data_IF_705626882152
#
_entry.id   IF_705626882152
#
_cell.length_a   1.000
_cell.length_b   1.000
_cell.length_c   1.000
_cell.angle_alpha   90.00
_cell.angle_beta   90.00
_cell.angle_gamma   90.00
#
_symmetry.space_group_name_H-M   'P 1'
#
loop_
_entity.id
_entity.type
_entity.pdbx_description
1 polymer ?
#
# COMPACT_ATOMS: atom_id res chain seq x y z
N UNK A 1 0.42 13.88 -14.68
CA UNK A 1 -0.66 13.65 -13.93
C UNK A 1 -1.38 12.45 -12.67
N UNK A 2 -1.40 12.85 -11.71
CA UNK A 2 -1.10 11.70 -10.81
C UNK A 2 -3.10 10.96 -11.05
N UNK A 3 -3.17 9.31 -11.20
CA UNK A 3 -4.32 9.01 -10.89
C UNK A 3 -4.48 8.52 -9.86
N UNK A 4 -3.87 8.65 -8.71
CA UNK A 4 -3.54 7.72 -7.66
C UNK A 4 -5.24 8.11 -6.87
N UNK A 5 -6.01 9.17 -7.22
CA UNK A 5 -7.47 9.31 -6.88
C UNK A 5 -8.54 8.70 -7.50
N UNK A 6 -7.83 8.57 -9.16
CA UNK A 6 -8.96 7.65 -9.44
C UNK A 6 -8.70 5.96 -8.78
N UNK A 7 -7.35 5.72 -8.72
CA UNK A 7 -7.31 4.28 -8.92
C UNK A 7 -7.70 3.38 -7.49
N UNK A 8 -7.26 4.65 -6.84
CA UNK A 8 -7.36 4.19 -4.91
C UNK A 8 -8.48 5.23 -4.32
N UNK A 9 -9.18 4.85 -3.34
CA UNK A 9 -10.69 5.15 -3.27
C UNK A 9 -10.88 5.15 -1.41
N UNK A 10 -9.94 4.23 -0.81
CA UNK A 10 -9.79 4.49 0.43
C UNK A 10 -8.41 4.75 0.57
N UNK A 11 -8.48 5.70 1.48
CA UNK A 11 -7.19 6.00 2.14
C UNK A 11 -7.10 6.33 3.45
N UNK A 12 -6.15 5.79 4.63
CA UNK A 12 -5.89 5.83 5.99
C UNK A 12 -4.94 7.16 5.97
N UNK A 13 -5.06 7.19 7.01
CA UNK A 13 -3.99 8.43 7.65
C UNK A 13 -2.93 7.77 8.61
N UNK A 14 -1.74 8.21 9.17
CA UNK A 14 -0.82 7.32 10.19
C UNK A 14 -1.47 7.29 11.46
N UNK A 15 -1.97 7.93 11.66
CA UNK A 15 -2.99 7.89 12.82
C UNK A 15 -4.38 6.14 12.58
N UNK A 16 -4.64 6.47 11.85
CA UNK A 16 -6.19 5.45 11.46
C UNK A 16 -5.05 3.96 11.47
N UNK A 17 -3.88 3.59 10.88
CA UNK A 17 -3.12 3.03 10.65
C UNK A 17 -2.77 2.15 11.71
N UNK A 18 -2.25 3.36 12.77
CA UNK A 18 -1.38 2.81 14.70
C UNK A 18 -2.94 2.13 14.72
N UNK A 19 -4.20 2.69 14.69
CA UNK A 19 -5.31 1.99 15.50
C UNK A 19 -5.79 0.60 14.88
N UNK A 20 -5.44 0.31 13.44
CA UNK A 20 -5.88 -0.58 12.91
C UNK A 20 -4.60 -2.07 13.08
N UNK A 21 -3.37 -1.32 13.23
CA UNK A 21 -2.57 -1.99 13.66
C UNK A 21 -2.26 -2.53 15.28
N UNK A 22 -3.27 -1.52 15.55
CA UNK A 22 -2.91 -1.34 17.43
C UNK A 22 -1.10 -1.64 18.01
N UNK A 23 -0.28 -0.19 16.82
CA UNK A 23 0.64 0.10 17.63
C UNK A 23 0.42 1.75 17.55
N UNK A 24 1.84 2.01 17.40
CA UNK A 24 2.14 3.77 17.99
C UNK A 24 2.19 3.96 16.58
N UNK A 25 1.80 5.51 16.57
CA UNK A 25 2.15 6.15 15.23
C UNK A 25 3.72 5.88 14.78
N UNK A 26 4.68 6.02 15.54
CA UNK A 26 6.08 6.26 15.23
C UNK A 26 6.21 4.59 14.78
N UNK A 27 6.09 3.68 15.38
CA UNK A 27 6.02 2.13 14.71
C UNK A 27 5.47 2.58 13.26
N UNK A 28 4.30 3.44 12.81
CA UNK A 28 4.03 3.07 11.37
C UNK A 28 5.08 3.90 10.84
N UNK A 29 5.36 5.55 11.18
CA UNK A 29 6.53 5.80 10.23
C UNK A 29 7.82 5.02 9.99
N UNK A 30 8.12 4.04 11.15
CA UNK A 30 9.11 2.84 11.09
C UNK A 30 8.77 2.40 9.86
N UNK A 31 7.43 1.49 9.67
CA UNK A 31 7.09 0.39 8.87
C UNK A 31 7.59 1.37 7.74
N UNK A 32 6.88 2.04 7.04
CA UNK A 32 7.34 2.91 5.90
C UNK A 32 8.42 3.17 5.39
N UNK A 33 9.34 3.38 6.50
CA UNK A 33 11.02 3.92 5.99
C UNK A 33 11.50 2.59 6.13
N UNK A 34 10.91 1.35 6.60
CA UNK A 34 11.99 0.25 6.23
C UNK A 34 11.15 -0.52 4.91
N UNK A 35 10.34 0.41 4.05
CA UNK A 35 10.01 -0.44 3.25
C UNK A 35 8.66 -1.41 3.14
N UNK A 36 8.22 -1.58 4.81
CA UNK A 36 7.16 -2.64 4.67
C UNK A 36 5.81 -2.39 4.47
N UNK A 37 5.89 -0.57 4.12
CA UNK A 37 4.07 -0.15 4.17
C UNK A 37 5.15 1.17 3.43
N UNK A 38 3.51 1.61 1.93
CA UNK A 38 3.66 2.63 1.15
C UNK A 38 3.11 3.69 1.80
N UNK A 39 3.37 4.85 2.06
CA UNK A 39 2.78 6.16 2.32
C UNK A 39 3.22 7.06 1.07
N UNK A 40 2.05 7.98 0.87
CA UNK A 40 2.23 9.21 -0.33
C UNK A 40 1.26 10.07 0.41
N UNK A 41 2.15 11.39 -0.19
CA UNK A 41 1.53 12.59 0.35
C UNK A 41 0.32 13.14 -0.10
N UNK A 42 -1.12 12.98 0.15
CA UNK A 42 -2.37 13.63 -0.54
C UNK A 42 -2.91 14.91 0.54
N UNK A 43 -3.91 15.55 -0.22
CA UNK A 43 -5.02 16.22 0.21
C UNK A 43 -4.31 17.43 0.37
N UNK A 44 -5.11 18.27 1.45
CA UNK A 44 -5.18 20.05 1.51
C UNK A 44 -5.57 20.26 2.91
N UNK A 45 -4.68 20.38 3.90
CA UNK A 45 -3.52 20.31 3.86
C UNK A 45 -2.98 19.13 3.59
N UNK A 46 -1.76 19.00 3.30
CA UNK A 46 -0.85 17.68 2.41
C UNK A 46 -0.51 17.03 3.75
N UNK A 47 -1.08 15.88 4.18
CA UNK A 47 -0.58 14.60 4.77
C UNK A 47 -0.32 13.34 3.96
N UNK A 48 0.49 12.55 4.84
CA UNK A 48 0.84 10.86 4.70
C UNK A 48 -0.13 10.22 5.07
N UNK A 49 -0.59 9.59 3.56
CA UNK A 49 -1.89 8.78 3.57
C UNK A 49 -1.44 7.24 2.92
N UNK A 50 -1.68 6.28 3.56
CA UNK A 50 -1.61 4.93 3.24
C UNK A 50 -3.09 4.09 2.65
N UNK A 51 -3.03 3.66 1.33
CA UNK A 51 -4.23 2.72 0.55
C UNK A 51 -4.55 2.08 1.72
N UNK A 52 -5.99 1.84 2.17
CA UNK A 52 -6.64 1.43 3.03
C UNK A 52 -6.13 -0.34 2.88
N UNK A 53 -6.50 -0.80 1.54
CA UNK A 53 -6.63 -2.00 0.62
C UNK A 53 -4.79 -2.67 1.25
N UNK A 54 -3.63 -1.78 1.68
CA UNK A 54 -2.34 -2.56 2.23
C UNK A 54 -2.16 -3.05 3.73
N UNK A 55 -3.80 -3.15 3.94
CA UNK A 55 -4.03 -4.01 5.51
C UNK A 55 -4.77 -4.71 5.32
N UNK A 56 -4.84 -5.63 6.08
CA UNK A 56 -5.67 -6.60 6.05
C UNK A 56 -6.23 -6.48 7.41
N UNK A 57 -7.32 -7.39 8.02
CA UNK A 57 -7.84 -7.66 9.29
C UNK A 57 -6.40 -7.82 10.65
N UNK A 58 -5.47 -9.07 9.86
CA UNK A 58 -4.16 -8.81 11.18
C UNK A 58 -3.49 -8.06 10.63
N UNK A 59 -3.06 -7.13 10.00
CA UNK A 59 -1.93 -6.53 9.86
C UNK A 59 -2.12 -5.86 8.38
N UNK A 60 -0.52 -6.23 7.74
CA UNK A 60 -0.24 -5.68 6.07
C UNK A 60 0.15 -6.83 5.25
N UNK A 61 -1.11 -6.56 4.44
CA UNK A 61 -1.02 -7.82 3.19
C UNK A 61 0.58 -8.58 3.16
N UNK A 62 0.57 -9.74 2.89
CA UNK A 62 1.87 -10.58 2.70
C UNK A 62 2.29 -10.32 1.16
N UNK A 63 3.78 -10.37 1.40
CA UNK A 63 4.57 -10.21 0.65
C UNK A 63 4.15 -8.66 -0.25
N UNK A 64 4.09 -7.71 0.47
CA UNK A 64 4.10 -6.60 0.38
C UNK A 64 5.23 -5.84 0.05
N UNK A 65 5.86 -6.21 1.03
CA UNK A 65 7.97 -5.84 1.81
C UNK A 65 8.60 -6.11 0.42
N UNK A 66 8.40 -7.01 -0.04
CA UNK A 66 9.60 -7.97 -0.90
C UNK A 66 8.52 -7.39 -2.50
N UNK A 67 7.39 -6.85 -2.85
CA UNK A 67 6.75 -6.14 -3.82
C UNK A 67 7.38 -4.72 -3.80
N UNK A 68 7.20 -4.20 -2.96
CA UNK A 68 8.11 -2.86 -2.47
C UNK A 68 10.20 -2.41 -3.43
N UNK A 69 10.10 -3.34 -2.38
CA UNK A 69 11.55 -3.61 -2.91
C UNK A 69 11.72 -3.96 -4.22
N UNK A 70 11.32 -5.26 -4.89
CA UNK A 70 10.90 -5.49 -6.62
C UNK A 70 11.00 -3.72 -7.04
N UNK A 71 9.96 -3.14 -6.95
CA UNK A 71 9.49 -1.95 -7.39
C UNK A 71 10.62 -0.87 -7.61
N UNK A 72 10.90 -0.97 -6.47
CA UNK A 72 12.02 0.44 -5.85
C UNK A 72 13.09 0.29 -7.00
N UNK A 73 13.69 -0.54 -6.67
CA UNK A 73 15.16 -1.49 -6.97
C UNK A 73 14.57 -1.39 -9.04
N UNK A 74 13.64 -1.67 -9.26
CA UNK A 74 13.55 -1.16 -10.45
C UNK A 74 13.25 0.33 -11.21
N UNK A 75 13.41 1.53 -9.87
CA UNK A 75 13.54 2.82 -10.36
C UNK A 75 11.93 3.39 -10.07
N UNK A 76 11.14 2.65 -9.42
CA UNK A 76 9.79 2.88 -9.27
C UNK A 76 9.35 3.95 -8.07
N UNK A 77 8.80 4.97 -8.44
CA UNK A 77 8.76 6.14 -6.95
C UNK A 77 7.31 5.49 -6.31
N UNK A 78 7.01 6.09 -5.15
CA UNK A 78 6.24 5.34 -4.77
C UNK A 78 4.85 5.51 -5.27
N UNK A 79 4.34 6.74 -5.72
CA UNK A 79 3.36 7.10 -6.12
C UNK A 79 3.30 5.97 -7.73
N UNK A 80 4.53 5.59 -8.66
CA UNK A 80 4.60 4.54 -9.36
C UNK A 80 4.05 3.37 -9.15
N UNK A 81 4.68 3.44 -7.96
CA UNK A 81 4.53 1.87 -7.19
C UNK A 81 2.88 1.78 -6.98
N UNK A 82 2.42 2.71 -6.18
CA UNK A 82 1.60 2.29 -6.14
C UNK A 82 0.38 2.59 -6.88
N UNK A 83 0.90 3.26 -8.09
CA UNK A 83 -0.24 3.21 -9.29
C UNK A 83 -0.15 1.44 -10.14
N UNK A 84 0.81 0.99 -10.21
CA UNK A 84 1.32 -0.51 -10.60
C UNK A 84 0.41 -0.66 -9.77
N UNK A 85 0.41 -0.88 -8.19
CA UNK A 85 -0.50 -2.14 -7.64
C UNK A 85 -1.98 -2.15 -7.99
N UNK A 86 -2.57 -0.63 -8.21
CA UNK A 86 -3.75 -0.59 -8.14
C UNK A 86 -4.17 -0.43 -9.78
N UNK A 87 -3.63 -0.66 -10.50
CA UNK A 87 -3.83 -0.77 -11.85
C UNK A 87 -4.23 -1.87 -12.96
N UNK A 88 -5.56 -2.39 -12.96
CA UNK A 88 -5.53 -3.97 -13.51
C UNK A 88 -4.83 -4.32 -15.04
N UNK A 89 -4.31 -5.51 -14.75
CA UNK A 89 -3.35 -5.53 -15.49
C UNK A 89 -3.91 -7.13 -16.29
N UNK A 90 -3.84 -6.88 -17.97
CA UNK A 90 -4.43 -7.60 -18.58
C UNK A 90 -4.20 -9.23 -18.36
N UNK A 91 -3.04 -9.55 -17.85
CA UNK A 91 -2.79 -10.79 -17.85
C UNK A 91 -3.03 -11.52 -16.37
N UNK A 92 -3.83 -10.66 -15.82
CA UNK A 92 -3.73 -11.25 -14.65
C UNK A 92 -5.50 -10.83 -14.03
N UNK A 93 -6.41 -11.95 -13.67
CA UNK A 93 -7.59 -11.26 -13.24
C UNK A 93 -7.92 -10.75 -12.29
N UNK A 94 -7.56 -9.16 -12.48
CA UNK A 94 -7.86 -8.30 -11.19
C UNK A 94 -6.46 -7.25 -11.41
N UNK A 95 -6.52 -6.88 -10.21
CA UNK A 95 -5.35 -6.10 -10.41
C UNK A 95 -4.20 -6.78 -9.06
N UNK A 96 -2.62 -6.11 -9.44
CA UNK A 96 -1.77 -6.69 -8.74
C UNK A 96 -2.02 -6.83 -7.00
N UNK A 97 -2.75 -5.46 -6.85
CA UNK A 97 -3.00 -5.51 -5.68
C UNK A 97 -3.85 -6.43 -4.70
N UNK A 98 -5.28 -7.03 -5.54
CA UNK A 98 -6.13 -7.64 -5.44
C UNK A 98 -5.56 -9.81 -5.38
N UNK A 99 -4.27 -9.88 -6.50
CA UNK A 99 -3.62 -10.74 -6.42
C UNK A 99 -2.53 -10.79 -4.96
N UNK A 100 -2.28 -9.98 -4.45
CA UNK A 100 -1.41 -9.75 -3.16
C UNK A 100 -2.38 -10.00 -1.86
N UNK A 101 -3.47 -9.56 -1.72
CA UNK A 101 -4.84 -9.89 -0.89
C UNK A 101 -5.25 -11.03 -1.16
N UNK A 102 -5.57 -11.76 -2.36
CA UNK A 102 -6.16 -13.08 -2.33
C UNK A 102 -5.04 -13.96 -2.15
N UNK A 103 -3.52 -13.76 -1.97
CA UNK A 103 -2.62 -14.98 -1.75
C UNK A 103 -2.53 -15.27 -0.28
N UNK A 104 -3.05 -13.64 0.23
CA UNK A 104 -2.96 -14.05 2.03
C UNK A 104 -3.98 -15.20 2.72
N UNK A 105 -4.98 -15.64 1.78
CA UNK A 105 -5.74 -16.89 2.01
C UNK A 105 -5.06 -17.96 2.13
N UNK A 106 -3.59 -18.33 1.50
CA UNK A 106 -3.35 -19.47 1.63
C UNK A 106 -3.88 -20.38 0.84
N UNK A 107 -4.56 -19.91 0.16
CA UNK A 107 -4.93 -20.84 -0.52
C UNK A 107 -4.22 -21.92 -0.86
N UNK A 108 -4.30 -22.30 -0.19
CA UNK A 108 -3.63 -23.48 -0.29
C UNK A 108 -3.90 -24.21 -0.59
#
# INVERSE_FOLDING_TARGET
>A
MNDLDTLITDWLTLPDVAQRLDVEVSRVRRLIEEGQLVAVRRGDPVVRMVPALLLVEDGIIPHLPGTVTILRDGGFTDDELLSWLFTPDETLPGRPIDQLRSGQRGEV
#
